data_IF_675363879538
#
_entry.id   IF_675363879538
#
_cell.length_a   1.000
_cell.length_b   1.000
_cell.length_c   1.000
_cell.angle_alpha   90.00
_cell.angle_beta   90.00
_cell.angle_gamma   90.00
#
_symmetry.space_group_name_H-M   'P 1'
#
loop_
_entity.id
_entity.type
_entity.pdbx_description
1 polymer ?
#
# COMPACT_ATOMS: atom_id res chain seq x y z
N UNK A 1 -7.23 -11.29 5.35
CA UNK A 1 -7.00 -10.43 4.08
C UNK A 1 -5.84 -10.49 3.36
N UNK A 2 -6.67 -11.40 2.58
CA UNK A 2 -5.82 -11.48 1.40
C UNK A 2 -7.03 -12.17 0.74
N UNK A 3 -7.14 -11.51 -0.93
CA UNK A 3 -8.29 -11.56 -1.82
C UNK A 3 -7.92 -12.20 -3.09
N UNK A 4 -6.93 -12.01 -3.64
CA UNK A 4 -6.08 -12.26 -4.74
C UNK A 4 -5.13 -13.49 -4.76
N UNK A 5 -4.80 -13.60 -4.11
CA UNK A 5 -4.17 -15.26 -3.98
C UNK A 5 -3.42 -15.85 -2.12
N UNK A 6 -2.06 -16.43 -2.95
CA UNK A 6 -1.42 -16.86 -1.87
C UNK A 6 -0.09 -15.50 -1.63
N UNK A 7 0.30 -15.02 -2.58
CA UNK A 7 1.47 -14.09 -2.66
C UNK A 7 1.03 -12.98 -2.62
N UNK A 8 1.90 -11.95 -2.28
CA UNK A 8 1.73 -10.52 -1.57
C UNK A 8 2.95 -9.89 -2.46
N UNK A 9 2.85 -9.01 -3.24
CA UNK A 9 3.80 -8.38 -3.90
C UNK A 9 3.76 -6.62 -3.54
N UNK A 10 4.81 -6.17 -2.70
CA UNK A 10 5.15 -4.95 -1.73
C UNK A 10 5.53 -4.19 -2.85
N UNK A 11 5.31 -3.06 -3.17
CA UNK A 11 6.02 -1.94 -4.16
C UNK A 11 6.47 -0.68 -3.62
N UNK A 12 7.60 -0.26 -3.86
CA UNK A 12 7.92 0.79 -2.76
C UNK A 12 8.90 1.79 -3.15
N UNK A 13 9.39 3.20 -3.06
CA UNK A 13 10.15 3.41 -3.49
C UNK A 13 11.44 3.67 -2.57
N UNK A 14 12.51 3.14 -2.44
CA UNK A 14 13.67 3.03 -1.44
C UNK A 14 14.19 4.12 -1.29
N UNK A 15 13.79 5.68 -1.36
CA UNK A 15 14.59 6.73 -0.94
C UNK A 15 15.41 6.82 0.07
N UNK A 16 15.80 5.81 1.58
CA UNK A 16 16.13 6.29 2.31
C UNK A 16 16.02 4.63 3.56
N UNK A 17 17.43 4.10 3.94
CA UNK A 17 17.27 3.07 4.73
C UNK A 17 16.37 2.65 5.76
N UNK A 18 15.64 4.14 6.29
CA UNK A 18 14.43 3.20 7.39
C UNK A 18 13.36 3.29 6.47
N UNK A 19 12.97 3.45 5.26
CA UNK A 19 11.99 2.46 4.40
C UNK A 19 12.28 0.98 4.14
N UNK A 20 13.39 0.76 3.82
CA UNK A 20 13.75 -0.77 3.67
C UNK A 20 13.74 -1.75 4.66
N UNK A 21 13.37 -1.06 5.91
CA UNK A 21 13.03 -2.20 7.11
C UNK A 21 11.59 -1.84 6.95
N UNK A 22 10.77 -1.08 7.23
CA UNK A 22 9.39 -1.28 7.02
C UNK A 22 9.16 -1.78 6.02
N UNK A 23 9.34 -2.07 4.76
CA UNK A 23 8.84 -3.09 3.75
C UNK A 23 9.46 -4.34 4.07
N UNK A 24 10.98 -4.49 4.67
CA UNK A 24 11.36 -6.08 5.17
C UNK A 24 10.49 -6.73 5.85
N UNK A 25 10.14 -5.54 6.86
CA UNK A 25 9.16 -6.20 8.17
C UNK A 25 7.85 -6.96 7.47
N UNK A 26 7.59 -6.23 6.41
CA UNK A 26 5.97 -6.58 5.39
C UNK A 26 6.05 -7.37 5.11
N UNK A 27 7.46 -7.99 4.29
CA UNK A 27 7.74 -9.24 3.90
C UNK A 27 7.86 -10.40 4.75
N UNK A 28 8.36 -10.25 6.31
CA UNK A 28 8.65 -10.92 7.01
C UNK A 28 6.89 -11.34 7.14
N UNK A 29 6.11 -10.66 7.97
CA UNK A 29 5.01 -10.58 8.33
C UNK A 29 3.89 -11.63 7.67
N UNK A 30 4.34 -10.68 6.45
CA UNK A 30 3.25 -11.89 5.01
C UNK A 30 3.68 -13.33 5.17
N UNK A 31 5.45 -13.59 5.05
CA UNK A 31 5.78 -14.74 4.79
C UNK A 31 6.07 -15.75 6.18
N UNK A 32 5.55 -14.85 7.14
CA UNK A 32 4.83 -15.94 8.48
C UNK A 32 3.65 -16.46 8.39
N UNK A 33 2.75 -15.97 7.60
CA UNK A 33 1.44 -16.59 7.52
C UNK A 33 1.37 -17.52 6.88
N UNK A 34 0.78 -19.04 7.17
CA UNK A 34 0.95 -20.05 6.78
C UNK A 34 0.37 -20.29 5.04
N UNK A 35 1.00 -20.33 4.17
CA UNK A 35 0.79 -21.32 3.00
C UNK A 35 1.16 -19.64 1.89
N UNK A 36 1.33 -18.52 2.79
CA UNK A 36 1.91 -16.74 1.81
C UNK A 36 3.26 -16.56 1.66
N UNK A 37 3.46 -15.96 0.93
CA UNK A 37 5.28 -15.89 0.64
C UNK A 37 5.01 -14.11 0.27
N UNK A 38 6.06 -13.34 0.04
CA UNK A 38 5.79 -11.87 -0.54
C UNK A 38 7.13 -11.85 -1.00
N UNK A 39 6.87 -10.65 -1.66
CA UNK A 39 7.83 -10.18 -2.37
C UNK A 39 8.19 -8.68 -3.13
N UNK A 40 9.74 -8.09 -2.50
CA UNK A 40 9.35 -6.89 -2.26
C UNK A 40 10.06 -6.38 -3.73
N UNK A 41 9.44 -4.84 -4.51
CA UNK A 41 10.00 -4.37 -5.38
C UNK A 41 10.45 -3.43 -5.17
N UNK A 42 11.98 -3.04 -4.75
CA UNK A 42 12.43 -1.81 -4.83
C UNK A 42 12.29 -0.22 -5.55
N UNK A 43 12.10 -1.33 -6.90
CA UNK A 43 12.07 0.09 -7.85
C UNK A 43 10.42 -0.52 -8.73
N UNK A 44 9.43 -0.10 -8.43
CA UNK A 44 8.40 -0.60 -8.84
C UNK A 44 7.97 -0.42 -10.32
N UNK A 45 8.02 -1.40 -10.81
CA UNK A 45 7.41 -1.86 -12.10
C UNK A 45 6.51 -1.18 -12.40
N UNK A 46 6.29 -1.08 -13.85
CA UNK A 46 4.69 -1.02 -13.99
C UNK A 46 3.54 -2.20 -13.99
N UNK A 47 2.71 -1.26 -13.58
CA UNK A 47 1.60 -2.07 -13.02
C UNK A 47 0.58 -2.63 -14.56
N UNK A 48 0.53 -4.24 -14.62
CA UNK A 48 -0.14 -4.61 -15.67
C UNK A 48 -0.97 -5.85 -15.37
N UNK A 49 -1.90 -6.11 -15.68
CA UNK A 49 -2.70 -7.57 -15.80
C UNK A 49 -2.15 -8.54 -15.16
N UNK A 50 -0.90 -8.95 -16.01
CA UNK A 50 0.02 -9.82 -15.93
C UNK A 50 0.46 -9.83 -14.87
N UNK A 51 1.81 -8.78 -14.28
CA UNK A 51 1.58 -8.59 -13.05
C UNK A 51 0.76 -9.08 -11.48
N UNK A 52 -0.11 -8.85 -11.78
CA UNK A 52 -1.31 -9.03 -10.80
C UNK A 52 -1.86 -10.13 -10.67
N UNK A 53 -1.22 -11.37 -11.77
CA UNK A 53 -1.87 -12.53 -11.68
C UNK A 53 -2.05 -12.99 -10.82
N UNK A 54 -2.89 -13.87 -9.38
CA UNK A 54 -2.40 -14.45 -8.68
C UNK A 54 -2.13 -13.95 -7.24
N UNK A 55 -1.61 -12.63 -7.38
CA UNK A 55 -1.34 -11.56 -6.04
C UNK A 55 -1.49 -11.13 -5.59
N UNK A 56 -2.01 -10.42 -3.79
CA UNK A 56 -2.49 -9.35 -3.40
C UNK A 56 -1.26 -7.99 -3.47
N UNK A 57 -1.40 -7.05 -3.84
CA UNK A 57 -0.52 -5.94 -3.80
C UNK A 57 -0.64 -4.98 -3.00
N UNK A 58 0.29 -4.75 -2.15
CA UNK A 58 0.66 -3.61 -1.58
C UNK A 58 1.87 -2.96 -1.15
N UNK A 59 0.76 -1.38 -1.71
CA UNK A 59 1.67 -0.11 -1.91
C UNK A 59 2.40 0.55 -1.28
N UNK A 60 3.50 0.42 -0.57
CA UNK A 60 4.05 1.41 0.14
C UNK A 60 4.87 2.20 -0.48
N UNK A 61 4.08 3.89 -0.40
CA UNK A 61 5.26 5.00 -0.58
C UNK A 61 5.77 5.12 -1.99
N UNK A 62 4.95 4.77 -3.13
CA UNK A 62 5.24 5.47 -4.56
C UNK A 62 6.13 6.54 -4.60
N UNK A 63 7.35 6.38 -5.03
CA UNK A 63 7.33 8.16 -5.55
C UNK A 63 6.72 8.54 -6.73
N UNK A 64 6.67 7.55 -7.70
CA UNK A 64 6.54 8.08 -9.01
C UNK A 64 4.70 7.76 -9.15
N UNK A 65 3.69 8.60 -9.44
CA UNK A 65 2.79 8.42 -9.96
C UNK A 65 2.19 7.41 -10.55
N UNK A 66 0.95 7.19 -10.87
CA UNK A 66 0.39 5.82 -11.54
C UNK A 66 -0.01 6.40 -13.22
N UNK A 67 0.11 5.89 -14.28
CA UNK A 67 -0.21 6.26 -15.15
C UNK A 67 -1.43 5.56 -15.22
N UNK A 68 -2.30 6.31 -16.35
CA UNK A 68 -4.08 5.51 -16.57
C UNK A 68 -4.11 5.01 -17.20
N UNK A 69 -3.29 3.83 -17.46
CA UNK A 69 -3.07 2.70 -17.84
C UNK A 69 -2.92 1.62 -16.58
N UNK A 70 -1.85 1.99 -15.43
CA UNK A 70 -2.04 1.10 -14.54
C UNK A 70 -2.74 1.59 -13.43
N UNK A 71 -3.17 2.45 -13.43
CA UNK A 71 -5.00 2.81 -12.38
C UNK A 71 -5.89 2.19 -13.46
N UNK A 72 -6.05 2.14 -14.46
CA UNK A 72 -7.06 0.96 -15.32
C UNK A 72 -6.86 -0.38 -14.70
N UNK A 73 -5.44 -0.96 -14.95
CA UNK A 73 -4.87 -2.22 -14.52
C UNK A 73 -5.67 -2.32 -13.06
N UNK A 74 -5.05 -1.88 -12.18
CA UNK A 74 -6.07 -1.71 -10.80
C UNK A 74 -7.03 -1.86 -10.38
N UNK A 75 -7.86 -0.46 -11.08
CA UNK A 75 -9.14 -1.01 -11.07
C UNK A 75 -9.73 -2.15 -11.49
N UNK A 76 -9.18 -2.65 -12.65
CA UNK A 76 -9.54 -3.90 -12.80
C UNK A 76 -9.48 -5.12 -11.80
N UNK A 77 -8.23 -5.11 -11.16
CA UNK A 77 -7.74 -5.80 -10.60
C UNK A 77 -8.37 -6.27 -9.54
N UNK A 78 -8.92 -5.15 -8.64
CA UNK A 78 -9.86 -4.96 -7.58
C UNK A 78 -11.45 -5.44 -8.31
N UNK A 79 -11.89 -4.59 -8.91
CA UNK A 79 -13.15 -5.29 -9.59
C UNK A 79 -13.44 -6.26 -9.49
N UNK A 80 -11.93 -6.98 -10.05
CA UNK A 80 -12.22 -8.40 -10.32
C UNK A 80 -12.04 -9.42 -8.83
N UNK A 81 -12.06 -9.00 -8.11
CA UNK A 81 -11.69 -9.34 -6.44
C UNK A 81 -10.14 -9.56 -5.96
N UNK A 82 -9.33 -8.75 -6.32
CA UNK A 82 -7.95 -8.76 -6.34
C UNK A 82 -7.66 -7.87 -4.90
N UNK A 83 -6.88 -8.19 -4.02
CA UNK A 83 -6.89 -6.87 -2.69
C UNK A 83 -5.61 -6.22 -3.38
N UNK A 84 -6.33 -4.65 -2.66
CA UNK A 84 -4.96 -3.73 -2.81
C UNK A 84 -5.18 -3.15 -1.28
N UNK A 85 -3.81 -2.63 -1.02
CA UNK A 85 -3.13 -1.76 0.33
C UNK A 85 -2.43 -1.02 -0.53
N UNK A 86 -3.20 0.58 0.07
CA UNK A 86 -2.50 1.57 -0.43
C UNK A 86 -1.63 2.26 1.05
N UNK A 87 -0.95 2.44 0.71
CA UNK A 87 -0.01 3.10 2.11
C UNK A 87 0.19 4.60 1.97
N UNK A 88 -0.34 5.73 2.00
CA UNK A 88 0.44 6.65 1.82
C UNK A 88 0.52 7.54 3.57
N UNK A 89 1.26 8.85 3.03
CA UNK A 89 2.17 9.25 4.31
C UNK A 89 1.90 11.02 3.87
N UNK A 90 1.60 11.32 5.21
CA UNK A 90 1.10 12.87 5.21
C UNK A 90 2.16 14.10 5.29
N UNK A 91 3.27 13.78 5.91
CA UNK A 91 4.58 14.49 5.71
C UNK A 91 5.35 13.88 7.24
N UNK A 92 6.48 13.57 6.79
CA UNK A 92 7.28 13.10 7.51
C UNK A 92 8.91 12.42 6.92
N UNK A 93 8.40 12.41 5.39
CA UNK A 93 9.85 11.69 4.61
C UNK A 93 9.89 11.88 3.17
N UNK A 94 9.89 13.46 2.85
CA UNK A 94 9.15 14.09 1.71
C UNK A 94 8.78 13.88 0.39
N UNK A 95 8.45 14.41 -0.70
CA UNK A 95 7.87 14.12 -1.39
C UNK A 95 6.29 14.13 -1.45
N UNK A 96 5.64 13.77 -2.80
CA UNK A 96 4.22 13.76 -2.82
C UNK A 96 3.64 12.33 -2.81
N UNK A 97 3.72 11.89 -2.03
CA UNK A 97 3.20 10.54 -1.38
C UNK A 97 1.64 10.72 -1.24
N UNK A 98 1.40 11.35 -0.47
CA UNK A 98 -0.13 12.05 0.04
C UNK A 98 -0.52 11.90 -1.37
N UNK A 99 -0.42 12.41 -2.17
CA UNK A 99 -1.15 13.11 -3.46
C UNK A 99 -1.37 11.81 -4.47
N UNK A 100 0.14 11.32 -4.42
CA UNK A 100 0.03 10.00 -5.49
C UNK A 100 -0.86 8.64 -4.93
N UNK A 101 -1.24 8.53 -3.55
CA UNK A 101 -2.24 7.90 -2.81
C UNK A 101 -3.46 8.17 -3.58
N UNK A 102 -3.93 10.01 -3.28
CA UNK A 102 -5.26 10.60 -3.35
C UNK A 102 -5.43 10.24 -4.65
N UNK A 103 -4.53 10.56 -5.56
CA UNK A 103 -4.71 10.10 -7.33
C UNK A 103 -5.34 9.06 -7.15
N UNK A 104 -4.14 7.94 -6.84
CA UNK A 104 -4.57 6.72 -7.13
C UNK A 104 -5.93 6.22 -7.04
N UNK A 105 -6.66 6.36 -5.35
CA UNK A 105 -7.55 6.40 -4.87
C UNK A 105 -8.98 7.31 -5.54
N UNK A 106 -8.81 8.15 -6.22
CA UNK A 106 -9.45 9.03 -7.17
C UNK A 106 -9.71 8.25 -8.57
N UNK A 107 -8.42 7.58 -8.91
CA UNK A 107 -8.54 6.40 -10.17
C UNK A 107 -9.15 5.37 -9.87
N UNK A 108 -9.30 4.88 -8.40
CA UNK A 108 -9.88 3.98 -8.42
C UNK A 108 -11.51 3.95 -7.76
N UNK A 109 -12.30 5.23 -8.09
CA UNK A 109 -13.62 5.58 -7.42
C UNK A 109 -13.86 6.04 -6.28
N UNK A 110 -12.82 5.97 -5.27
CA UNK A 110 -12.80 5.84 -4.15
C UNK A 110 -13.20 7.19 -3.43
N UNK A 111 -14.26 7.23 -2.77
CA UNK A 111 -14.05 8.60 -1.85
C UNK A 111 -13.49 8.75 -0.48
N UNK A 112 -12.12 7.80 -0.21
CA UNK A 112 -11.32 8.01 0.69
C UNK A 112 -10.25 9.06 0.42
N UNK A 113 -9.45 9.64 1.59
CA UNK A 113 -8.70 10.76 0.71
C UNK A 113 -7.79 10.73 2.42
N UNK A 114 -6.51 10.95 2.04
CA UNK A 114 -5.48 10.96 2.91
C UNK A 114 -5.46 13.16 3.22
N UNK A 115 -6.11 13.24 4.41
CA UNK A 115 -6.20 14.89 4.86
C UNK A 115 -4.48 15.57 5.06
N UNK A 116 -4.64 16.19 5.13
CA UNK A 116 -2.72 17.32 5.64
C UNK A 116 -3.11 17.15 7.43
N UNK A 117 -4.20 16.36 8.15
CA UNK A 117 -4.19 16.70 9.24
C UNK A 117 -3.03 15.86 10.09
N UNK A 118 -2.32 16.06 10.95
CA UNK A 118 -0.99 15.11 11.90
C UNK A 118 -1.82 15.06 12.82
N UNK A 119 -1.79 14.07 13.43
CA UNK A 119 -2.42 13.13 14.65
C UNK A 119 -1.29 13.29 16.07
N UNK A 120 -0.31 14.16 15.40
CA UNK A 120 0.66 14.55 16.55
C UNK A 120 1.98 13.72 16.45
N UNK A 121 2.70 14.07 17.11
CA UNK A 121 4.19 13.21 17.97
C UNK A 121 3.79 11.71 18.31
N UNK A 122 4.42 10.79 17.79
CA UNK A 122 4.51 9.28 18.28
C UNK A 122 3.52 8.46 18.35
N UNK A 123 3.28 7.44 18.81
CA UNK A 123 2.25 6.97 18.98
C UNK A 123 1.12 7.29 19.86
N UNK A 124 -0.17 7.41 19.36
CA UNK A 124 -1.43 7.53 20.49
C UNK A 124 -1.79 6.21 20.59
N UNK A 125 -1.29 5.84 21.85
CA UNK A 125 -2.21 4.52 22.59
C UNK A 125 -3.48 5.08 23.37
N UNK A 126 -4.40 4.78 23.40
CA UNK A 126 -5.52 4.99 24.25
C UNK A 126 -5.23 3.26 24.90
N UNK A 127 -5.30 4.05 26.48
CA UNK A 127 -5.41 2.71 27.69
C UNK A 127 -6.23 2.27 28.04
N UNK A 128 -7.35 2.86 27.44
CA UNK A 128 -8.70 1.97 27.53
C UNK A 128 -9.48 2.12 26.35
N UNK A 129 -10.04 0.73 26.40
CA UNK A 129 -10.96 0.47 25.61
C UNK A 129 -12.42 0.91 26.46
N UNK A 130 -12.65 2.46 26.31
CA UNK A 130 -13.90 1.98 26.82
C UNK A 130 -15.11 1.46 26.96
N UNK A 131 -15.37 0.24 27.81
CA UNK A 131 -16.67 -0.16 28.10
C UNK A 131 -17.66 0.14 27.58
N UNK A 132 -18.36 -0.39 26.49
CA UNK A 132 -19.75 0.72 26.22
C UNK A 132 -20.59 0.31 27.05
N UNK A 133 -21.66 1.74 27.34
CA UNK A 133 -22.82 1.12 28.30
C UNK A 133 -23.84 0.50 27.01
#
# INVERSE_FOLDING_TARGET
>A
MLGGGSRVLIQGSVATLSRNTAQVTMVQFFDGLAGVSATLETVPTTVTASSLAGIDLYISARSSGFSASEAAALSAFETNGGALLILGENSGVGGSFNSIANDLLTALGSGMRLGSASIGSGFLTTPEVASAP
#
